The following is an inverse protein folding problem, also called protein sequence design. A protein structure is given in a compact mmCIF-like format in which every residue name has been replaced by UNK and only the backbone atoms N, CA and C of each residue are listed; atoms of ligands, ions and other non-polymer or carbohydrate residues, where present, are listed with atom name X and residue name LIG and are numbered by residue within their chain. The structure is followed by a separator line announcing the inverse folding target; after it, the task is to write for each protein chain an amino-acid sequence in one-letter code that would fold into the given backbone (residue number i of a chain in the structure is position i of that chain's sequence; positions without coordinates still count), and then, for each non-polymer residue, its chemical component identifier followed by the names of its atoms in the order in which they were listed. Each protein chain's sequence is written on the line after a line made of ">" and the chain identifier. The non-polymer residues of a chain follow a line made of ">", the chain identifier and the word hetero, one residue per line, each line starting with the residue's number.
data_IF_602032036357
#
_entry.id   IF_602032036357
#
_cell.length_a   1.000
_cell.length_b   1.000
_cell.length_c   1.000
_cell.angle_alpha   90.00
_cell.angle_beta   90.00
_cell.angle_gamma   90.00
#
_symmetry.space_group_name_H-M   'P 1'
#
loop_
_entity.id
_entity.type
_entity.pdbx_description
1 polymer ?
#
# COMPACT_ATOMS: atom_id res chain seq x y z
N UNK A 1 -33.63 -4.86 45.68
CA UNK A 1 -32.67 -6.02 44.80
C UNK A 1 -32.60 -5.47 42.96
N UNK A 2 -32.12 -4.06 42.74
CA UNK A 2 -32.57 -3.26 41.71
C UNK A 2 -30.96 -3.89 41.11
N UNK A 3 -30.67 -4.51 39.63
CA UNK A 3 -31.45 -4.40 38.46
C UNK A 3 -30.54 -4.06 37.29
N UNK A 4 -30.54 -5.24 36.47
CA UNK A 4 -30.22 -4.36 35.22
C UNK A 4 -28.34 -4.62 34.46
N UNK A 5 -27.86 -5.67 34.28
CA UNK A 5 -27.26 -5.58 33.14
C UNK A 5 -27.99 -5.12 31.70
N UNK A 6 -26.71 -4.19 31.87
CA UNK A 6 -26.74 -3.92 29.94
C UNK A 6 -25.47 -3.80 29.80
N UNK A 7 -24.77 -4.94 28.94
CA UNK A 7 -23.70 -5.07 27.98
C UNK A 7 -24.23 -4.62 26.94
N UNK A 8 -24.86 -3.81 26.40
CA UNK A 8 -25.21 -3.48 24.64
C UNK A 8 -24.02 -3.30 24.14
N UNK A 9 -23.48 -4.39 23.42
CA UNK A 9 -22.75 -4.89 21.95
C UNK A 9 -23.19 -3.59 21.62
N UNK A 10 -21.75 -2.92 21.11
CA UNK A 10 -21.73 -1.89 20.32
C UNK A 10 -21.10 -2.84 19.07
N UNK A 11 -22.21 -3.38 18.27
CA UNK A 11 -22.07 -3.83 16.89
C UNK A 11 -21.61 -2.47 15.85
N UNK A 12 -19.97 -2.40 16.10
CA UNK A 12 -19.07 -1.91 15.14
C UNK A 12 -19.51 -2.82 14.09
N UNK A 13 -20.67 -2.39 12.55
CA UNK A 13 -20.22 -2.65 11.79
C UNK A 13 -19.32 -3.30 11.32
N UNK A 14 -18.28 -4.15 11.22
CA UNK A 14 -16.78 -4.54 10.36
C UNK A 14 -17.23 -3.75 9.04
N UNK A 15 -16.50 -2.93 8.95
CA UNK A 15 -16.78 -2.09 7.62
C UNK A 15 -16.44 -2.64 6.35
N UNK A 16 -15.84 -3.83 6.18
CA UNK A 16 -15.41 -4.60 5.03
C UNK A 16 -15.06 -6.15 5.93
N UNK A 17 -15.74 -7.53 5.33
CA UNK A 17 -14.99 -8.93 4.97
C UNK A 17 -13.61 -8.81 4.98
N UNK A 18 -12.58 -9.90 5.44
CA UNK A 18 -10.96 -9.54 5.03
C UNK A 18 -11.24 -9.48 3.57
N UNK A 19 -12.20 -10.38 3.00
CA UNK A 19 -11.94 -10.53 1.38
C UNK A 19 -12.47 -9.26 0.52
N UNK A 20 -13.09 -8.62 1.22
CA UNK A 20 -13.15 -7.19 0.39
C UNK A 20 -12.23 -6.18 0.90
N UNK A 21 -11.43 -6.63 1.96
CA UNK A 21 -10.32 -5.69 2.52
C UNK A 21 -9.05 -5.71 1.66
N UNK A 22 -9.24 -6.98 0.79
CA UNK A 22 -8.07 -7.70 0.11
C UNK A 22 -8.08 -6.95 -1.50
N UNK A 23 -9.39 -6.81 -1.51
CA UNK A 23 -9.49 -6.68 -2.95
C UNK A 23 -9.63 -4.96 -3.27
N UNK A 24 -10.31 -4.33 -2.07
CA UNK A 24 -10.07 -3.08 -2.16
C UNK A 24 -8.58 -2.58 -2.00
N UNK A 25 -7.46 -3.12 -1.08
CA UNK A 25 -6.30 -3.12 -0.92
C UNK A 25 -5.99 -3.03 -2.25
N UNK A 26 -5.53 -4.07 -2.89
CA UNK A 26 -4.92 -4.65 -4.24
C UNK A 26 -5.56 -3.37 -5.22
N UNK A 27 -6.56 -2.98 -5.28
CA UNK A 27 -7.57 -1.84 -6.14
C UNK A 27 -6.45 -0.56 -5.77
N UNK A 28 -6.78 -0.22 -4.37
CA UNK A 28 -5.57 0.88 -4.37
C UNK A 28 -4.42 1.28 -4.71
N UNK A 29 -3.75 0.12 -4.33
CA UNK A 29 -2.59 -0.15 -4.54
C UNK A 29 -2.23 -0.30 -6.01
N UNK A 30 -2.82 -0.71 -6.87
CA UNK A 30 -3.03 -0.48 -8.45
C UNK A 30 -3.16 0.52 -9.13
N UNK A 31 -4.29 1.44 -8.14
CA UNK A 31 -4.17 3.03 -8.66
C UNK A 31 -3.38 3.96 -8.43
N UNK A 32 -3.03 3.91 -6.79
CA UNK A 32 -1.99 4.66 -6.43
C UNK A 32 -0.93 4.71 -7.39
N UNK A 33 -0.20 2.92 -7.65
CA UNK A 33 1.18 2.57 -8.79
C UNK A 33 1.27 3.33 -9.56
N UNK A 34 -0.79 3.09 -10.61
CA UNK A 34 -0.12 3.37 -11.16
C UNK A 34 -0.48 5.52 -12.14
N UNK A 35 -0.92 5.99 -10.81
CA UNK A 35 -0.44 7.52 -11.03
C UNK A 35 0.76 7.63 -10.48
N UNK A 36 1.65 7.03 -9.73
CA UNK A 36 2.83 7.18 -9.58
C UNK A 36 3.45 7.22 -10.76
N UNK A 37 3.22 5.68 -11.47
CA UNK A 37 4.07 5.52 -12.56
C UNK A 37 3.91 6.53 -13.76
N UNK A 38 2.87 7.59 -13.77
CA UNK A 38 2.70 8.36 -15.22
C UNK A 38 3.59 9.57 -14.94
N UNK A 39 3.28 10.15 -13.19
CA UNK A 39 4.56 10.78 -12.55
C UNK A 39 5.81 11.10 -13.01
N UNK A 40 6.52 9.89 -12.10
CA UNK A 40 7.69 9.05 -12.80
C UNK A 40 7.74 9.15 -14.11
N UNK A 41 7.25 8.79 -14.67
CA UNK A 41 7.53 8.83 -16.62
C UNK A 41 7.64 10.56 -17.13
N UNK A 42 6.51 11.07 -16.57
CA UNK A 42 6.64 12.65 -16.94
C UNK A 42 8.21 13.04 -16.34
N UNK A 43 8.65 13.12 -15.18
CA UNK A 43 9.80 13.11 -14.80
C UNK A 43 10.62 12.69 -15.09
N UNK A 44 10.88 11.12 -15.88
CA UNK A 44 11.97 10.91 -16.23
C UNK A 44 12.10 11.60 -17.59
N UNK A 45 11.34 11.25 -18.78
CA UNK A 45 11.11 12.27 -20.11
C UNK A 45 11.89 13.76 -19.64
N UNK A 46 11.21 14.54 -18.85
CA UNK A 46 11.78 16.55 -18.67
C UNK A 46 13.50 15.74 -18.10
N UNK A 47 13.69 14.90 -17.15
CA UNK A 47 15.39 15.00 -16.97
C UNK A 47 16.39 14.47 -18.09
N UNK A 48 15.67 13.32 -19.07
CA UNK A 48 16.16 13.20 -20.01
C UNK A 48 16.09 14.31 -20.76
N UNK A 49 14.96 14.88 -21.18
CA UNK A 49 15.28 16.30 -22.15
C UNK A 49 16.01 17.32 -21.48
N UNK A 50 16.48 17.26 -20.45
CA UNK A 50 17.54 18.24 -19.65
C UNK A 50 18.98 17.73 -19.21
N UNK A 51 19.06 16.40 -19.55
CA UNK A 51 21.11 15.71 -19.65
C UNK A 51 20.96 15.43 -18.26
N UNK A 52 20.35 15.35 -17.14
CA UNK A 52 20.31 15.23 -15.97
C UNK A 52 20.53 13.85 -15.58
N UNK A 53 21.48 13.19 -15.84
CA UNK A 53 21.48 11.62 -15.54
C UNK A 53 21.32 11.10 -14.39
N UNK A 54 22.14 11.76 -12.91
CA UNK A 54 21.67 11.19 -12.16
C UNK A 54 20.76 10.77 -11.39
N UNK A 55 19.80 12.15 -11.97
CA UNK A 55 18.28 12.38 -10.80
C UNK A 55 17.67 11.26 -11.92
N UNK A 56 17.74 11.29 -13.26
CA UNK A 56 16.93 9.72 -14.42
C UNK A 56 17.47 8.89 -13.66
N UNK A 57 18.65 8.40 -13.30
CA UNK A 57 19.24 7.34 -12.22
C UNK A 57 18.53 7.19 -11.33
N UNK A 58 18.14 7.83 -10.35
CA UNK A 58 17.47 7.82 -9.24
C UNK A 58 16.04 7.43 -9.37
N UNK A 59 15.37 8.24 -10.30
CA UNK A 59 13.81 8.10 -10.94
C UNK A 59 13.23 6.27 -11.74
N UNK A 60 14.67 6.34 -12.46
CA UNK A 60 14.38 4.77 -12.84
C UNK A 60 14.29 3.57 -11.87
N UNK A 61 14.84 3.83 -10.81
CA UNK A 61 15.26 3.10 -9.51
C UNK A 61 13.62 3.17 -9.17
N UNK A 62 12.89 4.47 -8.39
CA UNK A 62 11.62 4.38 -8.01
C UNK A 62 10.87 3.87 -9.18
N UNK A 63 11.22 4.33 -10.33
CA UNK A 63 10.03 3.13 -11.25
C UNK A 63 9.56 1.95 -11.32
N UNK A 64 10.68 1.29 -10.91
CA UNK A 64 11.42 -0.52 -10.77
C UNK A 64 10.56 -0.87 -9.61
N UNK A 65 11.04 0.37 -8.36
CA UNK A 65 9.90 -0.51 -7.24
C UNK A 65 8.95 -0.47 -7.24
N UNK A 66 7.95 0.58 -7.23
CA UNK A 66 6.73 0.93 -7.84
C UNK A 66 6.09 -0.20 -8.83
N UNK A 67 6.88 -0.82 -9.83
CA UNK A 67 6.57 -2.13 -10.97
C UNK A 67 6.23 -3.18 -10.26
N UNK A 68 7.11 -3.51 -9.21
CA UNK A 68 7.13 -4.30 -8.38
C UNK A 68 6.44 -4.59 -7.47
N UNK A 69 6.18 -3.53 -6.73
CA UNK A 69 4.98 -3.50 -5.87
C UNK A 69 3.72 -3.99 -6.80
N UNK A 70 3.93 -3.20 -7.77
CA UNK A 70 2.12 -3.22 -8.23
C UNK A 70 2.45 -4.88 -9.08
N UNK A 71 3.24 -5.70 -9.12
CA UNK A 71 3.62 -7.58 -9.54
C UNK A 71 3.45 -7.79 -8.48
N UNK A 72 3.79 -7.40 -7.17
CA UNK A 72 3.65 -8.16 -5.87
C UNK A 72 2.18 -8.18 -5.26
N UNK A 73 1.56 -6.74 -5.69
CA UNK A 73 0.34 -6.95 -5.46
C UNK A 73 -1.14 -7.62 -6.30
N UNK A 74 -0.48 -7.74 -7.56
CA UNK A 74 -1.17 -8.56 -8.88
C UNK A 74 -1.19 -10.21 -9.09
N UNK A 75 0.32 -10.64 -8.17
CA UNK A 75 0.31 -11.70 -7.91
C UNK A 75 -0.28 -12.83 -7.14
N UNK A 76 -0.79 -12.76 -6.29
CA UNK A 76 -1.18 -13.05 -4.81
C UNK A 76 -3.04 -13.11 -5.02
N UNK A 77 -3.51 -14.81 -5.14
CA UNK A 77 -4.73 -15.66 -4.56
C UNK A 77 -5.47 -15.73 -5.81
N UNK A 78 -4.86 -16.37 -6.90
CA UNK A 78 -5.45 -16.98 -7.84
C UNK A 78 -5.81 -18.68 -7.49
N UNK A 79 -6.85 -18.77 -7.01
CA UNK A 79 -7.01 -20.06 -6.77
C UNK A 79 -7.11 -20.54 -5.51
N UNK A 80 -6.38 -19.59 -4.25
CA UNK A 80 -6.51 -19.79 -2.71
C UNK A 80 -7.76 -19.72 -2.57
N UNK A 81 -8.16 -20.54 -1.34
CA UNK A 81 -9.45 -20.47 -0.68
C UNK A 81 -9.21 -20.22 0.56
N UNK A 82 -9.98 -19.16 1.30
CA UNK A 82 -9.60 -18.77 3.11
C UNK A 82 -10.83 -19.38 3.73
N UNK A 83 -10.31 -19.42 4.85
CA UNK A 83 -11.74 -20.27 5.80
C UNK A 83 -11.03 -18.95 7.06
N UNK A 84 -11.96 -18.01 7.33
CA UNK A 84 -11.58 -17.28 8.36
C UNK A 84 -11.89 -18.01 9.95
N UNK A 85 -12.22 -19.40 10.04
CA UNK A 85 -12.53 -20.30 11.07
C UNK A 85 -10.95 -20.64 12.46
N UNK A 86 -10.26 -19.99 11.25
CA UNK A 86 -8.63 -20.32 11.84
C UNK A 86 -7.73 -19.29 12.62
N UNK A 87 -8.59 -17.95 12.13
CA UNK A 87 -7.68 -16.59 12.81
C UNK A 87 -8.19 -16.58 14.68
N UNK A 88 -6.83 -16.19 15.33
CA UNK A 88 -7.02 -16.10 16.50
C UNK A 88 -7.76 -14.49 16.63
N UNK A 89 -7.96 -13.72 17.68
CA UNK A 89 -8.98 -12.40 17.79
C UNK A 89 -6.82 -11.67 17.54
N UNK A 90 -6.22 -11.96 17.87
CA UNK A 90 -4.86 -11.38 17.83
C UNK A 90 -4.57 -11.71 16.19
N UNK A 91 -4.19 -12.06 15.28
CA UNK A 91 -4.53 -11.99 13.94
C UNK A 91 -4.99 -11.15 13.31
N UNK A 92 -6.86 -11.26 13.45
CA UNK A 92 -7.65 -10.36 13.41
C UNK A 92 -7.38 -8.81 13.58
N UNK A 93 -7.10 -8.39 14.54
CA UNK A 93 -6.73 -7.04 14.75
C UNK A 93 -5.33 -6.90 14.17
N UNK A 94 -4.12 -7.88 14.02
CA UNK A 94 -2.56 -7.66 13.28
C UNK A 94 -3.60 -7.35 11.45
N UNK A 95 -4.40 -7.44 10.84
CA UNK A 95 -4.64 -7.51 10.10
C UNK A 95 -5.39 -6.02 9.78
N UNK A 96 -6.08 -5.71 10.51
CA UNK A 96 -6.77 -4.09 10.83
C UNK A 96 -5.96 -3.41 10.75
N UNK A 97 -4.68 -3.37 11.99
CA UNK A 97 -3.99 -2.60 11.96
C UNK A 97 -3.06 -2.60 10.62
N UNK A 98 -2.60 -3.42 9.84
CA UNK A 98 -1.97 -3.89 8.63
C UNK A 98 -2.61 -2.93 8.13
N UNK A 99 -3.82 -2.86 7.54
CA UNK A 99 -5.05 -2.44 6.79
C UNK A 99 -4.58 -0.88 7.02
N UNK A 100 -4.66 -0.64 8.02
CA UNK A 100 -5.21 0.74 8.22
C UNK A 100 -3.82 1.33 8.18
N UNK A 101 -2.28 0.75 8.00
CA UNK A 101 -1.10 1.04 8.13
C UNK A 101 -1.28 1.56 6.50
N UNK A 102 -1.13 0.74 5.33
CA UNK A 102 -1.12 0.24 4.03
C UNK A 102 -2.13 1.29 3.67
N UNK A 103 -2.93 2.16 4.36
CA UNK A 103 -3.87 2.99 3.85
C UNK A 103 -3.34 4.48 4.26
N UNK A 104 -2.92 4.89 5.16
CA UNK A 104 -1.91 5.72 5.53
C UNK A 104 -0.49 5.79 4.73
N UNK A 105 0.19 5.34 4.42
CA UNK A 105 1.08 4.81 3.84
C UNK A 105 1.05 5.12 2.30
N UNK A 106 -0.30 4.64 1.69
CA UNK A 106 -1.06 5.10 0.34
C UNK A 106 -0.96 6.25 0.26
N UNK A 107 -1.77 6.68 1.23
CA UNK A 107 -2.09 8.33 1.43
C UNK A 107 -0.78 9.47 1.08
N UNK A 108 0.16 9.11 1.84
CA UNK A 108 1.00 9.78 1.89
C UNK A 108 1.87 9.55 1.00
N UNK A 109 2.25 8.55 -0.37
CA UNK A 109 3.00 8.42 -1.50
C UNK A 109 1.64 9.51 -2.33
N UNK A 110 0.67 9.38 -2.05
CA UNK A 110 -0.05 10.62 -2.64
C UNK A 110 -0.14 11.62 -2.56
N UNK A 111 0.47 12.05 -1.68
CA UNK A 111 0.32 13.27 -1.42
C UNK A 111 2.07 14.14 -1.45
N UNK A 112 3.20 13.15 -1.18
CA UNK A 112 4.12 13.76 -2.44
C UNK A 112 4.22 13.49 -3.60
N UNK A 113 3.24 12.85 -4.07
CA UNK A 113 3.54 12.65 -5.61
C UNK A 113 2.88 13.65 -5.85
N UNK A 114 1.42 14.59 -5.04
CA UNK A 114 1.24 15.92 -5.57
C UNK A 114 2.15 17.32 -5.84
N UNK A 115 3.19 16.81 -4.77
CA UNK A 115 4.13 17.74 -4.45
C UNK A 115 4.86 17.72 -5.50
N UNK A 116 5.62 16.38 -6.19
CA UNK A 116 5.90 15.88 -6.87
C UNK A 116 5.83 16.91 -8.50
N UNK A 117 5.92 18.21 -8.54
CA UNK A 117 6.21 19.10 -9.95
C UNK A 117 7.23 18.77 -10.13
N UNK A 118 7.80 18.06 -11.31
CA UNK A 118 8.67 18.08 -12.29
C UNK A 118 9.46 19.76 -12.57
N UNK A 119 8.62 20.85 -12.38
CA UNK A 119 8.61 21.82 -13.00
C UNK A 119 9.62 22.81 -12.48
N UNK A 120 10.62 22.67 -10.87
CA UNK A 120 11.77 23.08 -10.80
C UNK A 120 12.45 22.00 -9.74
N UNK A 121 13.57 21.50 -10.13
CA UNK A 121 14.04 20.79 -9.45
C UNK A 121 15.33 20.98 -8.29
N UNK A 122 14.55 22.22 -7.38
CA UNK A 122 15.68 22.36 -6.27
C UNK A 122 16.35 21.13 -5.15
N UNK A 123 16.87 21.66 -4.33
CA UNK A 123 17.27 20.22 -3.26
C UNK A 123 16.22 19.37 -2.62
N UNK A 124 14.85 20.38 -2.56
CA UNK A 124 13.41 19.45 -2.23
C UNK A 124 13.19 18.51 -2.95
N UNK A 125 13.44 18.75 -4.33
CA UNK A 125 13.35 17.70 -5.22
C UNK A 125 13.77 15.69 -4.85
N UNK A 126 15.33 16.13 -4.35
CA UNK A 126 15.63 14.65 -3.79
C UNK A 126 15.17 14.91 -2.41
N UNK A 127 15.02 15.57 -1.24
CA UNK A 127 14.30 14.86 -0.23
C UNK A 127 13.36 14.11 -0.57
N UNK A 128 12.23 14.86 -1.51
CA UNK A 128 11.12 14.20 -1.79
C UNK A 128 11.24 12.78 -2.71
N UNK A 129 11.89 12.76 -3.08
CA UNK A 129 12.69 11.18 -4.10
C UNK A 129 12.72 10.23 -2.19
N UNK A 130 13.58 10.91 -1.33
CA UNK A 130 13.80 10.33 -0.52
C UNK A 130 13.42 9.57 0.15
N UNK A 131 11.85 10.80 0.59
CA UNK A 131 10.62 10.72 0.85
C UNK A 131 9.59 9.28 0.48
N UNK A 132 9.64 9.51 -0.53
CA UNK A 132 8.65 8.74 -1.59
C UNK A 132 9.57 7.36 -1.47
N UNK A 133 10.34 7.45 -1.70
CA UNK A 133 11.54 5.99 -1.70
C UNK A 133 11.64 5.49 -0.20
N UNK A 134 11.37 5.90 0.58
CA UNK A 134 10.95 5.48 2.19
C UNK A 134 9.51 5.25 2.67
N UNK A 135 8.72 5.84 1.85
CA UNK A 135 7.26 5.17 1.55
C UNK A 135 6.91 3.78 1.39
N UNK A 136 7.78 4.11 -0.22
CA UNK A 136 7.36 2.78 -0.54
C UNK A 136 8.02 1.29 -0.30
N UNK A 137 9.19 1.70 0.22
CA UNK A 137 9.15 0.39 0.85
C UNK A 137 8.53 -0.02 1.97
N UNK A 138 7.76 1.29 2.81
CA UNK A 138 7.26 0.73 4.39
C UNK A 138 6.17 0.04 3.14
N UNK A 139 5.31 0.47 2.39
CA UNK A 139 4.06 -0.27 1.76
C UNK A 139 4.64 -1.27 1.54
N UNK A 140 5.75 -1.37 0.82
CA UNK A 140 5.90 -3.20 0.92
C UNK A 140 5.93 -3.78 1.33
N UNK A 141 6.88 -3.63 3.20
CA UNK A 141 6.83 -4.34 4.00
C UNK A 141 5.56 -4.55 4.55
N UNK A 142 4.61 -3.91 4.67
CA UNK A 142 3.33 -3.93 4.98
C UNK A 142 2.13 -4.75 4.06
N UNK A 143 2.60 -4.86 2.50
CA UNK A 143 1.90 -5.38 1.50
C UNK A 143 2.83 -7.32 2.09
N UNK A 144 3.74 -7.38 2.51
CA UNK A 144 4.13 -8.83 2.86
C UNK A 144 3.49 -9.34 4.03
N UNK A 145 4.24 -8.35 5.08
CA UNK A 145 3.38 -8.71 6.54
C UNK A 145 1.58 -8.83 6.52
N UNK A 146 1.05 -8.47 5.94
CA UNK A 146 -0.14 -8.54 5.12
C UNK A 146 -0.25 -10.25 5.03
N UNK A 147 0.70 -10.11 3.53
CA UNK A 147 0.11 -11.73 2.84
C UNK A 147 0.36 -12.51 3.72
N UNK A 148 1.52 -12.30 4.67
CA UNK A 148 1.91 -13.82 5.59
C UNK A 148 0.63 -13.73 6.28
N UNK A 149 0.15 -12.60 7.14
CA UNK A 149 -1.39 -13.30 7.95
C UNK A 149 -2.04 -14.17 7.26
N UNK A 150 -2.17 -13.77 5.75
CA UNK A 150 -3.42 -13.81 4.75
C UNK A 150 -2.97 -15.41 4.52
N UNK A 151 -1.66 -16.05 4.63
CA UNK A 151 -1.25 -17.58 4.23
C UNK A 151 -1.94 -17.98 5.23
N UNK A 152 -1.82 -17.47 6.65
CA UNK A 152 -2.62 -18.42 7.76
C UNK A 152 -4.01 -18.55 7.91
N UNK A 153 -4.62 -17.92 6.93
CA UNK A 153 -5.83 -18.41 6.23
C UNK A 153 -5.80 -19.71 5.17
N UNK A 154 -5.32 -19.46 4.47
CA UNK A 154 -5.06 -20.18 2.69
C UNK A 154 -5.47 -22.02 3.43
N UNK A 155 -6.50 -22.04 2.66
CA UNK A 155 -7.03 -23.69 2.80
C UNK A 155 -6.53 -24.39 1.72
N UNK A 156 -5.59 -25.64 1.58
CA UNK A 156 -5.60 -26.38 0.26
C UNK A 156 -6.82 -27.54 0.72
N UNK A 157 -7.85 -27.22 -0.29
CA UNK A 157 -8.16 -28.43 -0.54
C UNK A 157 -7.77 -29.45 -1.71
#
# INVERSE_FOLDING_TARGET
>A
MTGQMTGQDQGRREPYSFFESESLIKEKIGACGAEMSRTIDACMEKARSEGREKFLSEVVTLRGKIERIQGEAAREGAGARYKIEHLSEADKNAIRETDEKLLSALGECAGLLDAFACSGMSMDSVDRYSALNAHLEELRRLFQERALLFKKLQVFG
#
